data_IF_992949924023
#
_entry.id   IF_992949924023
#
_cell.length_a   1.000
_cell.length_b   1.000
_cell.length_c   1.000
_cell.angle_alpha   90.00
_cell.angle_beta   90.00
_cell.angle_gamma   90.00
#
_symmetry.space_group_name_H-M   'P 1'
#
loop_
_entity.id
_entity.type
_entity.pdbx_description
1 polymer ?
#
# COMPACT_ATOMS: atom_id res chain seq x y z
N UNK A 1 -17.02 -21.06 9.57
CA UNK A 1 -15.49 -20.39 9.31
C UNK A 1 -14.61 -21.65 9.53
N UNK A 2 -13.49 -21.40 8.69
CA UNK A 2 -12.59 -22.28 8.29
C UNK A 2 -11.28 -21.27 8.71
N UNK A 3 -10.00 -21.31 9.28
CA UNK A 3 -8.73 -21.17 9.34
C UNK A 3 -8.19 -20.16 8.11
N UNK A 4 -8.88 -20.69 6.92
CA UNK A 4 -8.67 -19.17 5.51
C UNK A 4 -9.33 -18.32 5.61
N UNK A 5 -10.72 -18.23 6.40
CA UNK A 5 -11.68 -16.87 6.53
C UNK A 5 -10.71 -16.06 7.18
N UNK A 6 -9.97 -16.43 8.51
CA UNK A 6 -9.22 -15.44 9.43
C UNK A 6 -7.99 -15.04 8.78
N UNK A 7 -7.77 -15.46 7.86
CA UNK A 7 -6.39 -15.10 7.06
C UNK A 7 -6.99 -14.48 5.81
N UNK A 8 -7.96 -14.17 5.15
CA UNK A 8 -8.22 -13.21 4.77
C UNK A 8 -8.51 -11.83 5.07
N UNK A 9 -9.49 -12.29 6.32
CA UNK A 9 -9.62 -11.10 6.98
C UNK A 9 -8.01 -10.38 7.62
N UNK A 10 -7.24 -10.68 7.80
CA UNK A 10 -6.28 -10.01 8.35
C UNK A 10 -5.61 -9.45 7.39
N UNK A 11 -5.78 -9.96 5.95
CA UNK A 11 -5.16 -9.22 4.32
C UNK A 11 -5.68 -8.05 4.05
N UNK A 12 -7.08 -8.11 4.29
CA UNK A 12 -7.79 -6.86 4.17
C UNK A 12 -7.70 -6.01 4.70
N UNK A 13 -7.79 -6.64 6.11
CA UNK A 13 -7.48 -5.30 7.53
C UNK A 13 -6.11 -4.56 7.38
N UNK A 14 -5.13 -5.59 6.65
CA UNK A 14 -3.21 -5.17 6.49
C UNK A 14 -3.75 -3.46 5.08
N UNK A 15 -4.78 -4.53 3.86
CA UNK A 15 -4.50 -2.99 3.01
C UNK A 15 -5.06 -2.30 3.25
N UNK A 16 -6.56 -2.32 3.98
CA UNK A 16 -7.49 -1.25 4.29
C UNK A 16 -6.29 0.14 5.38
N UNK A 17 -5.13 -0.58 6.00
CA UNK A 17 -4.59 0.30 6.75
C UNK A 17 -3.56 0.77 5.92
N UNK A 18 -3.57 0.78 4.76
CA UNK A 18 -2.71 1.46 3.78
C UNK A 18 -1.22 0.21 3.40
N UNK A 19 -1.05 -0.57 4.24
CA UNK A 19 0.16 -1.97 4.58
C UNK A 19 0.17 -2.07 2.83
N UNK A 20 1.74 -1.54 2.61
CA UNK A 20 2.24 -2.24 1.05
C UNK A 20 1.49 -4.15 0.35
N UNK A 21 1.07 -4.28 -0.45
CA UNK A 21 0.72 -5.27 -0.64
C UNK A 21 1.59 -6.28 -0.71
N UNK A 22 3.24 -6.02 -1.39
CA UNK A 22 4.22 -6.94 -1.00
C UNK A 22 4.55 -7.05 0.30
N UNK A 23 4.15 -6.39 1.68
CA UNK A 23 4.74 -6.56 2.63
C UNK A 23 3.18 -7.19 3.32
N UNK A 24 1.96 -7.25 3.25
CA UNK A 24 0.93 -7.93 3.45
C UNK A 24 1.59 -9.55 2.86
N UNK A 25 1.74 -9.50 1.56
CA UNK A 25 2.03 -10.79 1.09
C UNK A 25 2.93 -11.82 1.59
N UNK A 26 4.33 -11.04 1.70
CA UNK A 26 4.76 -11.57 2.75
C UNK A 26 5.00 -11.95 3.90
N UNK A 27 3.98 -11.54 5.01
CA UNK A 27 3.83 -11.65 5.99
C UNK A 27 2.41 -12.51 5.77
N UNK A 28 1.87 -12.75 5.08
CA UNK A 28 1.22 -14.30 5.11
C UNK A 28 1.94 -15.01 4.38
N UNK A 29 2.79 -14.95 3.48
CA UNK A 29 3.84 -16.01 3.17
C UNK A 29 2.88 -16.84 1.81
N UNK A 30 2.44 -15.70 1.17
CA UNK A 30 2.28 -15.78 -0.75
C UNK A 30 3.55 -16.30 -1.31
N UNK A 31 3.39 -17.31 -1.96
CA UNK A 31 4.91 -17.52 -3.34
C UNK A 31 4.84 -16.44 -3.92
N UNK A 32 3.74 -15.47 -4.71
CA UNK A 32 3.53 -14.42 -5.54
C UNK A 32 2.83 -13.33 -4.57
N UNK A 33 3.08 -12.21 -4.97
CA UNK A 33 2.45 -10.94 -4.47
C UNK A 33 1.23 -11.11 -5.58
N UNK A 34 0.93 -11.86 -6.78
CA UNK A 34 0.03 -11.52 -7.47
C UNK A 34 -1.14 -12.05 -6.85
N UNK A 35 -1.36 -13.14 -5.66
CA UNK A 35 -2.29 -13.71 -5.28
C UNK A 35 -2.58 -12.68 -4.25
N UNK A 36 -2.27 -11.75 -3.70
CA UNK A 36 -2.30 -10.84 -2.77
C UNK A 36 -3.49 -10.05 -3.69
N UNK A 37 -2.55 -9.55 -4.55
CA UNK A 37 -2.92 -8.16 -5.83
C UNK A 37 -4.58 -8.73 -6.49
N UNK A 38 -4.40 -9.61 -6.97
CA UNK A 38 -5.42 -10.34 -7.65
C UNK A 38 -6.66 -10.59 -6.88
N UNK A 39 -6.56 -11.03 -5.59
CA UNK A 39 -7.95 -11.19 -4.22
C UNK A 39 -7.97 -10.03 -3.84
N UNK A 40 -7.36 -8.79 -3.63
CA UNK A 40 -7.55 -7.90 -2.39
C UNK A 40 -7.48 -6.56 -3.06
N UNK A 41 -6.96 -6.32 -4.22
CA UNK A 41 -6.21 -5.01 -4.86
C UNK A 41 -8.00 -4.08 -4.60
N UNK A 42 -9.29 -4.63 -4.73
CA UNK A 42 -10.35 -3.98 -4.49
C UNK A 42 -10.76 -2.95 -3.11
N UNK A 43 -9.76 -3.61 -1.87
CA UNK A 43 -10.25 -3.00 -0.54
C UNK A 43 -8.88 -1.82 -0.58
N UNK A 44 -8.17 -1.77 -2.00
CA UNK A 44 -7.14 -0.54 -1.82
C UNK A 44 -7.64 1.02 -2.55
N UNK A 45 -9.16 1.27 -2.67
CA UNK A 45 -9.01 2.31 -3.42
C UNK A 45 -8.34 3.57 -2.98
N UNK A 46 -7.95 4.46 -3.92
CA UNK A 46 -7.18 5.58 -3.70
C UNK A 46 -5.47 5.98 -3.31
N UNK A 47 -5.29 4.05 -3.53
CA UNK A 47 -3.91 4.19 -3.72
C UNK A 47 -2.95 5.08 -4.71
N UNK A 48 -3.26 5.10 -5.77
CA UNK A 48 -2.66 6.08 -6.62
C UNK A 48 -3.15 7.40 -6.59
N UNK A 49 -3.70 7.73 -6.21
CA UNK A 49 -4.27 9.50 -5.31
C UNK A 49 -3.12 9.70 -4.02
N UNK A 50 -3.18 8.43 -3.11
CA UNK A 50 -2.37 8.52 -2.03
C UNK A 50 -0.75 8.57 -2.87
N UNK A 51 -0.67 7.84 -3.12
CA UNK A 51 0.60 8.10 -3.98
C UNK A 51 1.37 9.15 -4.92
N UNK A 52 0.54 9.74 -5.70
CA UNK A 52 0.50 11.07 -6.74
C UNK A 52 0.88 12.30 -5.50
N UNK A 53 0.11 12.04 -4.62
CA UNK A 53 0.15 12.93 -3.43
C UNK A 53 1.23 12.94 -2.26
N UNK A 54 1.84 12.09 -1.96
CA UNK A 54 3.32 11.91 -1.28
C UNK A 54 4.20 12.24 -2.38
N UNK A 55 4.52 11.70 -3.67
CA UNK A 55 5.39 13.04 -5.19
C UNK A 55 5.14 14.17 -4.40
N UNK A 56 4.09 14.97 -5.01
CA UNK A 56 3.95 16.09 -5.13
C UNK A 56 4.72 17.02 -3.87
N UNK A 57 4.35 16.50 -2.39
CA UNK A 57 4.78 16.69 -1.10
C UNK A 57 6.39 16.76 -1.03
N UNK A 58 7.02 15.62 -1.71
CA UNK A 58 8.05 15.47 -1.75
C UNK A 58 8.75 16.48 -3.09
N UNK A 59 8.30 16.28 -3.84
CA UNK A 59 9.02 16.96 -5.19
C UNK A 59 8.88 19.00 -4.69
N UNK A 60 7.47 19.30 -4.05
CA UNK A 60 7.57 20.57 -3.47
C UNK A 60 8.57 21.34 -2.57
N UNK A 61 8.23 20.32 -1.58
CA UNK A 61 9.74 20.49 -0.36
C UNK A 61 11.31 20.70 -1.11
N UNK A 62 11.42 20.09 -1.73
CA UNK A 62 12.65 19.85 -2.67
C UNK A 62 12.88 20.99 -3.45
N UNK A 63 11.74 21.03 -3.97
CA UNK A 63 12.00 22.95 -4.73
C UNK A 63 11.77 24.03 -4.10
N UNK A 64 11.13 23.81 -2.81
CA UNK A 64 11.52 24.87 -1.77
C UNK A 64 12.71 25.28 -0.97
N UNK A 65 13.40 23.54 -1.05
CA UNK A 65 14.86 24.14 -0.27
C UNK A 65 15.84 24.42 -1.36
N UNK A 66 15.55 24.48 -2.58
CA UNK A 66 16.68 25.23 -3.74
C UNK A 66 16.55 26.55 -3.85
N UNK A 67 15.13 27.08 -3.90
CA UNK A 67 14.61 28.80 -3.64
C UNK A 67 15.65 29.58 -2.53
N UNK A 68 15.33 28.43 -1.19
CA UNK A 68 16.01 29.25 0.41
C UNK A 68 17.29 29.50 -0.02
N UNK A 69 18.06 28.68 -0.68
CA UNK A 69 19.54 28.71 -0.90
C UNK A 69 20.27 29.63 -1.61
N UNK A 70 19.21 30.42 -2.27
CA UNK A 70 19.88 31.25 -3.68
C UNK A 70 19.03 32.91 -2.92
#
# INVERSE_FOLDING_TARGET
MRFHDLRHTHASQMLSAGVHPKVASERLGHSSIGITLDLYSHVMPGMQADAAEQVDVALQAAISSERKAK
#
